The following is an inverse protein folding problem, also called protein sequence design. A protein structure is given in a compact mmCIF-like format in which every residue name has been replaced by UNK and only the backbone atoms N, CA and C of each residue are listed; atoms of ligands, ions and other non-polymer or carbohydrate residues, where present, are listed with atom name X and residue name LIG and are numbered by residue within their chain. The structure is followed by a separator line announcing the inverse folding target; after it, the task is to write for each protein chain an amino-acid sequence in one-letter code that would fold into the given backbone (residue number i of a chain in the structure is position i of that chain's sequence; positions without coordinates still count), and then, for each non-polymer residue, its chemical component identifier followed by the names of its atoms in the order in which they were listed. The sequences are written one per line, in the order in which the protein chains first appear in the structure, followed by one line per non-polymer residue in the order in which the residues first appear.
data_IF_372938224870
#
_entry.id   IF_372938224870
#
_cell.length_a   1.000
_cell.length_b   1.000
_cell.length_c   1.000
_cell.angle_alpha   90.00
_cell.angle_beta   90.00
_cell.angle_gamma   90.00
#
_symmetry.space_group_name_H-M   'P 1'
#
loop_
_entity.id
_entity.type
_entity.pdbx_description
1 polymer ?
#
# COMPACT_ATOMS: atom_id res chain seq x y z
N UNK A 1 -17.97 31.19 -38.08
CA UNK A 1 -17.55 30.66 -39.30
C UNK A 1 -15.62 30.94 -39.09
N UNK A 2 -15.20 30.05 -38.14
CA UNK A 2 -13.60 30.05 -39.01
C UNK A 2 -13.40 28.73 -38.21
N UNK A 3 -12.99 27.85 -39.46
CA UNK A 3 -12.87 26.47 -39.12
C UNK A 3 -11.19 26.46 -38.98
N UNK A 4 -10.81 25.49 -37.42
CA UNK A 4 -9.13 25.12 -37.67
C UNK A 4 -9.42 23.83 -37.77
N UNK A 5 -8.53 23.30 -38.86
CA UNK A 5 -8.57 21.79 -38.81
C UNK A 5 -7.07 21.11 -37.45
N UNK A 6 -7.36 20.43 -36.92
CA UNK A 6 -6.63 19.44 -35.70
C UNK A 6 -6.07 18.40 -36.96
N UNK A 7 -4.94 18.19 -37.39
CA UNK A 7 -3.94 16.85 -38.03
C UNK A 7 -3.22 16.32 -36.55
N UNK A 8 -4.18 15.59 -35.81
CA UNK A 8 -3.99 14.38 -35.12
C UNK A 8 -2.93 13.71 -35.56
N UNK A 9 -1.79 13.65 -35.79
CA UNK A 9 -0.79 12.82 -35.64
C UNK A 9 -0.11 12.09 -34.84
N UNK A 10 -0.66 11.28 -34.18
CA UNK A 10 -0.04 10.66 -32.81
C UNK A 10 0.60 9.49 -32.91
N UNK A 11 1.00 8.70 -33.83
CA UNK A 11 2.02 7.35 -34.41
C UNK A 11 3.49 7.53 -33.02
N UNK A 12 2.91 7.47 -31.76
CA UNK A 12 4.11 6.51 -30.71
C UNK A 12 3.05 5.93 -29.45
N UNK A 13 3.11 4.34 -29.47
CA UNK A 13 3.19 3.96 -28.79
C UNK A 13 3.15 3.97 -27.47
N UNK A 14 2.58 4.96 -26.45
CA UNK A 14 3.16 4.66 -25.26
C UNK A 14 2.95 3.44 -24.68
N UNK A 15 4.08 2.47 -24.59
CA UNK A 15 3.71 1.29 -23.55
C UNK A 15 3.86 2.02 -22.35
N UNK A 16 2.83 1.95 -21.87
CA UNK A 16 2.30 2.71 -20.73
C UNK A 16 2.89 2.08 -19.62
N UNK A 17 4.29 1.69 -19.54
CA UNK A 17 4.99 1.33 -18.44
C UNK A 17 4.63 2.56 -17.13
N UNK A 18 4.00 2.38 -16.28
CA UNK A 18 3.94 3.49 -15.20
C UNK A 18 5.08 2.93 -14.39
N UNK A 19 5.93 4.19 -14.03
CA UNK A 19 6.96 3.09 -12.90
C UNK A 19 6.50 3.40 -11.93
N UNK A 20 7.07 2.31 -11.10
CA UNK A 20 6.59 1.88 -9.60
C UNK A 20 6.38 3.27 -8.67
N UNK A 21 7.58 4.48 -9.18
CA UNK A 21 7.03 5.43 -8.55
C UNK A 21 6.15 6.35 -8.84
N UNK A 22 5.45 6.21 -9.80
CA UNK A 22 3.96 6.82 -9.52
C UNK A 22 2.88 6.61 -8.86
N UNK A 23 3.25 5.05 -8.45
CA UNK A 23 2.32 4.51 -7.81
C UNK A 23 2.62 4.26 -6.53
N UNK A 24 4.03 4.58 -6.16
CA UNK A 24 3.87 4.88 -4.40
C UNK A 24 3.63 6.64 -3.93
N UNK A 25 3.67 7.63 -5.57
CA UNK A 25 3.11 9.30 -4.72
C UNK A 25 1.52 8.87 -4.32
N UNK A 26 0.87 8.26 -4.62
CA UNK A 26 -0.30 7.96 -3.77
C UNK A 26 -0.44 7.61 -2.30
N UNK A 27 0.82 6.71 -2.04
CA UNK A 27 0.71 7.01 -0.29
C UNK A 27 1.20 7.98 0.18
N UNK A 28 1.06 8.64 1.47
CA UNK A 28 1.82 9.19 2.37
C UNK A 28 2.99 9.14 2.68
N UNK A 29 3.93 10.22 2.49
CA UNK A 29 5.37 10.50 2.95
C UNK A 29 5.25 10.79 4.93
N UNK A 30 6.07 10.24 5.42
CA UNK A 30 5.74 11.04 7.15
C UNK A 30 7.29 11.62 7.20
N UNK A 31 7.57 12.79 7.98
CA UNK A 31 8.94 12.84 8.81
C UNK A 31 9.75 11.94 9.68
N UNK A 32 8.86 11.26 10.24
CA UNK A 32 9.44 10.22 10.97
C UNK A 32 10.11 8.97 10.24
N UNK A 33 11.89 8.99 10.63
CA UNK A 33 12.60 8.24 10.03
C UNK A 33 12.25 6.68 10.02
N UNK A 34 11.56 6.55 10.83
CA UNK A 34 11.03 4.62 11.41
C UNK A 34 9.61 4.61 10.30
N UNK A 35 9.42 5.51 9.99
CA UNK A 35 7.74 5.47 8.83
C UNK A 35 8.14 5.71 7.40
N UNK A 36 9.70 6.29 7.31
CA UNK A 36 10.20 6.20 6.23
C UNK A 36 11.39 4.80 6.01
N UNK A 37 11.65 4.72 6.89
CA UNK A 37 11.90 3.03 6.43
C UNK A 37 11.00 1.87 6.12
N UNK A 38 10.14 2.17 7.18
CA UNK A 38 8.94 0.85 6.45
C UNK A 38 8.37 1.51 5.44
N UNK A 39 8.14 2.89 5.16
CA UNK A 39 7.66 2.92 3.66
C UNK A 39 8.47 2.24 2.71
N UNK A 40 9.75 2.21 2.64
CA UNK A 40 10.71 1.78 1.53
C UNK A 40 10.17 0.59 1.35
N UNK A 41 10.83 -0.57 3.01
CA UNK A 41 10.00 -1.68 2.59
C UNK A 41 8.97 -2.23 2.09
N UNK A 42 8.05 -1.30 2.88
CA UNK A 42 6.72 -1.76 1.72
C UNK A 42 6.14 -1.39 0.05
N UNK A 43 6.96 -0.46 -0.03
CA UNK A 43 6.81 0.12 -1.69
C UNK A 43 7.28 -0.77 -2.39
N UNK A 44 8.82 -1.48 -1.47
CA UNK A 44 9.10 -2.71 -2.82
C UNK A 44 8.89 -4.19 -2.45
N UNK A 45 7.87 -4.43 -1.16
CA UNK A 45 7.43 -5.91 -1.22
C UNK A 45 5.98 -5.80 -1.03
N UNK A 46 5.18 -4.80 -0.30
CA UNK A 46 3.80 -5.07 0.45
C UNK A 46 2.76 -4.16 -0.52
N UNK A 47 3.34 -3.16 -1.31
CA UNK A 47 2.55 -2.55 -1.97
C UNK A 47 1.78 -3.33 -3.54
N UNK A 48 2.53 -4.10 -3.91
CA UNK A 48 2.12 -4.95 -4.90
C UNK A 48 0.50 -5.38 -4.39
N UNK A 49 0.17 -5.79 -3.24
CA UNK A 49 -0.52 -6.09 -2.70
C UNK A 49 -1.69 -5.27 -2.07
N UNK A 50 -1.31 -4.75 -1.17
CA UNK A 50 -1.83 -3.90 -0.46
C UNK A 50 -1.95 -2.64 -0.93
N UNK A 51 -1.08 -1.82 -1.82
CA UNK A 51 -1.43 -0.63 -2.68
C UNK A 51 -3.24 -0.40 -3.51
N UNK A 52 -3.17 -1.45 -4.20
CA UNK A 52 -4.79 -1.45 -4.92
C UNK A 52 -5.62 -2.44 -4.57
N UNK A 53 -5.42 -3.26 -3.72
CA UNK A 53 -6.13 -4.43 -2.93
C UNK A 53 -5.92 -5.78 -3.66
N UNK A 54 -5.03 -6.15 -4.41
CA UNK A 54 -5.33 -7.54 -5.16
C UNK A 54 -5.28 -8.69 -4.03
N UNK A 55 -6.54 -9.67 -4.77
CA UNK A 55 -6.54 -10.80 -3.96
C UNK A 55 -7.25 -10.05 -2.57
N UNK A 56 -8.23 -9.17 -2.49
CA UNK A 56 -8.64 -8.36 -1.77
C UNK A 56 -7.95 -8.36 -0.61
N UNK A 57 -6.64 -7.78 -0.73
CA UNK A 57 -5.18 -7.03 0.24
C UNK A 57 -6.20 -6.09 0.94
N UNK A 58 -6.34 -5.50 2.48
CA UNK A 58 -6.68 -4.08 2.57
C UNK A 58 -5.94 -3.26 2.71
N UNK A 59 -6.15 -2.36 1.53
CA UNK A 59 -5.27 -1.14 1.15
C UNK A 59 -5.34 0.49 2.26
N UNK A 60 -4.00 0.42 2.65
CA UNK A 60 -4.21 1.30 3.79
C UNK A 60 -5.01 2.83 3.96
N UNK A 61 -5.57 3.29 2.67
CA UNK A 61 -6.14 4.33 2.34
C UNK A 61 -7.44 4.22 2.45
N UNK A 62 -7.84 3.15 2.52
CA UNK A 62 -9.36 2.52 2.37
C UNK A 62 -9.93 2.87 3.87
N UNK A 63 -10.38 3.42 4.36
CA UNK A 63 -11.08 3.75 5.41
C UNK A 63 -11.71 2.64 6.28
N UNK A 64 -12.70 2.18 5.97
CA UNK A 64 -13.63 1.16 5.66
C UNK A 64 -12.70 -0.08 6.02
N UNK A 65 -11.47 -0.35 5.10
CA UNK A 65 -11.03 -1.45 5.52
C UNK A 65 -10.34 -1.66 6.44
N UNK A 66 -9.50 -0.29 7.21
CA UNK A 66 -8.93 0.03 8.37
C UNK A 66 -9.53 0.08 9.94
N UNK A 67 -10.84 1.00 9.61
CA UNK A 67 -11.34 1.04 11.00
C UNK A 67 -11.30 0.33 11.98
N UNK A 68 -11.87 -0.86 11.64
CA UNK A 68 -11.54 -2.31 12.79
C UNK A 68 -10.21 -2.97 13.05
N UNK A 69 -9.00 -2.30 12.00
CA UNK A 69 -8.06 -3.23 12.06
C UNK A 69 -6.96 -2.29 12.99
N UNK A 70 -7.02 -0.62 12.95
CA UNK A 70 -6.89 0.18 13.94
C UNK A 70 -6.96 0.26 15.30
N UNK A 71 -7.86 -0.29 15.49
CA UNK A 71 -8.39 -0.56 16.44
C UNK A 71 -7.73 -2.02 17.78
N UNK A 72 -7.37 -3.01 16.94
CA UNK A 72 -6.45 -4.11 17.16
C UNK A 72 -5.42 -3.71 17.77
N UNK A 73 -4.96 -4.29 19.08
CA UNK A 73 -3.94 -4.02 19.49
C UNK A 73 -2.65 -4.75 18.03
N UNK A 74 -1.38 -3.77 18.23
CA UNK A 74 -0.54 -3.98 16.72
C UNK A 74 -0.12 -4.92 17.09
N UNK A 75 0.54 -5.67 18.10
CA UNK A 75 0.85 -7.27 18.24
C UNK A 75 0.09 -7.90 16.93
N UNK A 76 -1.35 -7.85 17.28
CA UNK A 76 -2.31 -8.64 16.34
C UNK A 76 -1.38 -8.68 14.87
N UNK A 77 -1.74 -7.14 13.94
CA UNK A 77 -1.52 -7.02 13.16
C UNK A 77 0.53 -7.18 12.84
N UNK A 78 1.23 -7.48 13.52
CA UNK A 78 2.29 -7.72 13.69
C UNK A 78 2.05 -9.43 13.30
N UNK A 79 1.80 -9.89 14.08
CA UNK A 79 1.79 -11.71 13.95
C UNK A 79 1.11 -11.96 13.43
N UNK A 80 -0.38 -11.57 12.56
CA UNK A 80 -0.39 -12.30 11.14
C UNK A 80 0.29 -11.59 10.01
N UNK A 81 1.41 -10.40 10.01
CA UNK A 81 2.00 -10.27 9.00
C UNK A 81 3.38 -11.22 8.71
N UNK A 82 4.06 -11.48 9.95
CA UNK A 82 4.75 -12.39 10.27
C UNK A 82 5.01 -13.85 9.84
N UNK A 83 3.61 -14.34 10.09
CA UNK A 83 3.28 -15.72 10.74
C UNK A 83 2.45 -16.44 9.74
N UNK A 84 1.63 -14.57 8.75
CA UNK A 84 0.70 -15.38 7.51
C UNK A 84 -0.55 -15.35 8.35
N UNK A 85 -1.56 -15.11 7.66
CA UNK A 85 -3.19 -15.14 8.05
C UNK A 85 -4.24 -15.02 7.36
N UNK A 86 -5.02 -16.03 7.63
CA UNK A 86 -6.32 -16.10 6.71
C UNK A 86 -7.34 -14.99 6.74
N UNK A 87 -7.77 -14.39 6.42
CA UNK A 87 -9.18 -13.54 6.55
C UNK A 87 -10.36 -13.96 6.58
N UNK A 88 -11.16 -13.49 7.19
CA UNK A 88 -12.76 -13.73 7.31
C UNK A 88 -13.23 -14.17 5.86
N UNK A 89 -12.62 -13.48 5.04
CA UNK A 89 -13.45 -13.49 3.51
C UNK A 89 -12.19 -14.54 2.65
N UNK A 90 -11.78 -15.18 3.44
CA UNK A 90 -10.73 -16.16 3.02
C UNK A 90 -9.46 -15.88 2.32
N UNK A 91 -9.26 -14.24 2.31
CA UNK A 91 -7.98 -13.51 1.37
C UNK A 91 -6.92 -14.16 2.21
N UNK A 92 -5.93 -14.73 2.00
CA UNK A 92 -4.04 -14.91 2.86
C UNK A 92 -3.34 -14.09 2.40
N UNK A 93 -2.80 -13.76 3.21
CA UNK A 93 -1.69 -12.83 3.90
C UNK A 93 -0.09 -14.02 4.06
N UNK A 94 0.71 -13.90 3.12
CA UNK A 94 1.53 -14.81 3.08
C UNK A 94 2.16 -14.75 4.37
N UNK A 95 2.99 -15.43 5.15
CA UNK A 95 4.13 -14.81 6.24
C UNK A 95 5.14 -13.99 5.77
N UNK A 96 5.44 -12.96 6.40
CA UNK A 96 6.47 -12.22 5.79
C UNK A 96 6.27 -10.99 4.64
N UNK A 97 4.59 -11.17 4.01
CA UNK A 97 4.27 -10.31 2.54
C UNK A 97 5.11 -11.62 1.62
N UNK A 98 5.10 -12.90 1.94
CA UNK A 98 5.84 -13.63 1.28
C UNK A 98 7.37 -13.48 1.03
N UNK A 99 8.37 -13.17 1.57
CA UNK A 99 9.57 -12.24 1.51
C UNK A 99 10.21 -13.25 2.89
N UNK A 100 11.23 -14.23 2.58
CA UNK A 100 11.70 -14.84 3.79
C UNK A 100 12.81 -14.28 4.18
N UNK A 101 13.26 -13.15 3.34
CA UNK A 101 14.48 -12.49 3.26
C UNK A 101 14.36 -11.21 4.30
N UNK A 102 13.09 -10.75 4.58
CA UNK A 102 12.89 -9.57 5.32
C UNK A 102 12.80 -10.02 6.96
N UNK A 103 13.51 -9.39 7.54
CA UNK A 103 13.47 -9.50 9.31
C UNK A 103 12.46 -8.91 9.64
N UNK A 104 12.32 -9.44 10.80
CA UNK A 104 10.99 -9.00 11.81
C UNK A 104 10.45 -7.56 11.83
N UNK A 105 11.91 -7.27 11.91
CA UNK A 105 11.80 -5.56 12.62
C UNK A 105 11.11 -5.02 10.78
N UNK A 106 11.72 -5.29 9.65
CA UNK A 106 11.54 -4.92 8.64
C UNK A 106 10.19 -4.97 8.39
N UNK A 107 9.50 -6.32 8.50
CA UNK A 107 8.14 -6.39 8.57
C UNK A 107 6.96 -5.92 9.43
N UNK A 108 7.77 -5.43 10.44
CA UNK A 108 7.14 -4.58 11.84
C UNK A 108 7.32 -2.80 11.33
N UNK A 109 8.41 -2.59 10.58
CA UNK A 109 8.60 -1.35 10.30
C UNK A 109 7.44 -0.66 8.86
N UNK A 110 7.38 -1.74 8.01
CA UNK A 110 6.12 -1.97 7.19
C UNK A 110 4.50 -2.02 7.63
N UNK A 111 4.09 -2.60 8.63
CA UNK A 111 2.92 -2.68 9.02
C UNK A 111 2.91 -1.61 9.92
N UNK A 112 4.06 -0.58 10.52
CA UNK A 112 3.47 0.70 11.50
C UNK A 112 3.49 1.94 10.37
N UNK A 113 3.90 1.65 8.97
CA UNK A 113 4.08 2.37 8.01
C UNK A 113 2.39 2.13 7.92
N UNK A 114 1.89 1.70 6.91
CA UNK A 114 0.39 0.89 6.58
C UNK A 114 -0.44 1.35 8.08
N UNK A 115 -0.33 1.23 8.91
CA UNK A 115 -0.98 1.99 10.25
C UNK A 115 -1.12 3.28 10.18
N UNK A 116 -0.23 3.84 10.20
CA UNK A 116 0.06 5.22 10.20
C UNK A 116 -0.51 5.62 8.86
N UNK A 117 -0.55 5.67 7.73
CA UNK A 117 -1.61 5.77 6.69
C UNK A 117 -2.40 5.42 7.10
N UNK A 118 -3.37 4.42 7.25
CA UNK A 118 -4.45 4.31 7.70
C UNK A 118 -5.31 4.90 8.76
N UNK A 119 -4.49 5.46 9.89
CA UNK A 119 -4.69 6.81 10.70
C UNK A 119 -4.71 8.21 10.40
N UNK A 120 -4.01 8.43 9.34
CA UNK A 120 -3.95 9.83 8.72
C UNK A 120 -5.34 9.89 7.79
N UNK A 121 -5.41 9.18 6.86
CA UNK A 121 -6.73 8.22 5.70
C UNK A 121 -8.12 8.66 7.34
N UNK A 122 -8.24 8.42 8.23
CA UNK A 122 -9.39 7.95 9.17
C UNK A 122 -9.28 9.47 9.46
N UNK A 123 -8.23 10.23 9.50
CA UNK A 123 -8.17 11.58 10.25
C UNK A 123 -8.83 12.19 9.64
N UNK A 124 -8.59 12.55 8.04
CA UNK A 124 -8.84 13.47 6.97
C UNK A 124 -10.57 13.39 6.78
N UNK A 125 -10.64 12.33 7.39
CA UNK A 125 -12.62 11.79 7.09
C UNK A 125 -13.40 12.81 8.19
N UNK A 126 -12.97 13.05 8.83
CA UNK A 126 -13.37 13.97 10.01
C UNK A 126 -13.30 15.40 9.69
#
# INVERSE_FOLDING_TARGET
MHAHQAAIAIWTAFTLSLPLSLAAEDFPEFDDPHLQKGRTIWVENCMTCHGYGVAGAPVPTDASAWEMRVKKDINVLYTHALEGFFGPDDTMMPPRGGNDQLTDNEVKSAVDYMVNVAKHTLNAKH
#
